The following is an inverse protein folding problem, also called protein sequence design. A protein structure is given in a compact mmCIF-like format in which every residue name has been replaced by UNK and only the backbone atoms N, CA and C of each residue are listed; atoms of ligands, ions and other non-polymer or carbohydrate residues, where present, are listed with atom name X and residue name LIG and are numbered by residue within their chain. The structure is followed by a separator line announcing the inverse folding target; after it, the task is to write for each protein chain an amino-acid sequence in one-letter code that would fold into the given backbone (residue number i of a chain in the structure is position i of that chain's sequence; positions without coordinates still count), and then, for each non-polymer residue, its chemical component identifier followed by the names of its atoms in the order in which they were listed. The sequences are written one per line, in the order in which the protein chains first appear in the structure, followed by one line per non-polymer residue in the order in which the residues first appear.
data_IF_747166932367
#
_entry.id   IF_747166932367
#
_cell.length_a   1.000
_cell.length_b   1.000
_cell.length_c   1.000
_cell.angle_alpha   90.00
_cell.angle_beta   90.00
_cell.angle_gamma   90.00
#
_symmetry.space_group_name_H-M   'P 1'
#
loop_
_entity.id
_entity.type
_entity.pdbx_description
1 polymer ?
#
# COMPACT_ATOMS: atom_id res chain seq x y z
N UNK A 1 -22.20 1.59 -11.13
CA UNK A 1 -22.35 3.02 -9.99
C UNK A 1 -20.86 2.44 -8.87
N UNK A 2 -20.31 3.70 -8.94
CA UNK A 2 -18.55 3.83 -7.97
C UNK A 2 -19.21 3.46 -6.93
N UNK A 3 -18.20 2.75 -6.28
CA UNK A 3 -18.54 2.31 -4.38
C UNK A 3 -18.38 3.93 -4.05
N UNK A 4 -18.70 4.17 -2.59
CA UNK A 4 -18.50 5.30 -2.09
C UNK A 4 -18.64 4.73 -0.47
N UNK A 5 -17.95 5.96 0.18
CA UNK A 5 -17.14 5.57 1.64
C UNK A 5 -16.53 4.51 2.16
N UNK A 6 -15.74 3.62 1.19
CA UNK A 6 -14.65 3.16 1.53
C UNK A 6 -13.24 3.45 0.69
N UNK A 7 -11.99 3.72 1.39
CA UNK A 7 -10.17 3.27 0.92
C UNK A 7 -9.57 2.23 0.86
N UNK A 8 -8.56 2.45 0.32
CA UNK A 8 -7.68 1.39 0.12
C UNK A 8 -6.50 1.64 0.90
N UNK A 9 -6.35 0.89 2.03
CA UNK A 9 -5.31 1.24 3.13
C UNK A 9 -4.04 0.21 2.51
N UNK A 10 -2.85 0.42 2.71
CA UNK A 10 -1.62 0.17 2.38
C UNK A 10 -0.81 -0.48 3.22
N UNK A 11 -0.50 -1.57 4.12
CA UNK A 11 0.47 -1.78 5.04
C UNK A 11 1.70 -2.52 4.71
N UNK A 12 3.03 -1.94 5.24
CA UNK A 12 4.54 -2.56 4.91
C UNK A 12 4.40 -3.85 5.41
N UNK A 13 5.71 -4.50 5.19
CA UNK A 13 6.46 -5.57 6.22
C UNK A 13 6.44 -5.48 7.10
N UNK A 14 6.05 -4.31 7.98
CA UNK A 14 6.16 -4.43 9.44
C UNK A 14 5.16 -4.17 10.01
N UNK A 15 3.75 -4.28 9.14
CA UNK A 15 2.32 -4.11 9.20
C UNK A 15 2.23 -2.81 9.13
N UNK A 16 2.80 -1.73 9.58
CA UNK A 16 2.76 -0.62 9.41
C UNK A 16 2.04 -0.20 8.43
N UNK A 17 0.80 1.08 8.70
CA UNK A 17 0.13 1.95 7.04
C UNK A 17 1.36 2.98 6.49
N UNK A 18 1.25 2.24 5.18
CA UNK A 18 1.89 3.20 4.45
C UNK A 18 1.11 4.40 3.65
N UNK A 19 1.33 5.65 4.22
CA UNK A 19 0.21 7.10 4.34
C UNK A 19 1.23 7.46 2.41
N UNK A 20 0.20 7.51 2.02
CA UNK A 20 0.43 8.16 0.54
C UNK A 20 1.24 9.16 0.33
N UNK A 21 1.91 9.66 -0.33
CA UNK A 21 2.92 10.59 -0.78
C UNK A 21 4.18 10.17 0.59
N UNK A 22 4.13 9.99 1.70
CA UNK A 22 5.16 9.54 2.30
C UNK A 22 6.36 8.22 2.58
N UNK A 23 7.22 8.73 2.71
CA UNK A 23 8.23 7.50 2.62
C UNK A 23 7.91 6.37 3.66
N UNK A 24 8.29 5.20 3.12
CA UNK A 24 7.44 3.98 3.73
C UNK A 24 8.74 3.67 4.69
N UNK A 25 9.07 2.73 5.41
CA UNK A 25 9.92 1.96 6.32
C UNK A 25 11.70 1.94 5.34
N UNK A 26 12.65 2.26 5.28
CA UNK A 26 13.74 1.65 4.79
C UNK A 26 13.83 0.44 4.48
N UNK A 27 13.93 -0.07 3.38
CA UNK A 27 14.17 -1.45 3.51
C UNK A 27 16.06 -1.80 2.94
N UNK A 28 16.40 -2.52 3.74
CA UNK A 28 18.06 -2.70 3.36
C UNK A 28 17.97 -3.53 2.17
N UNK A 29 18.85 -3.15 1.15
CA UNK A 29 18.92 -4.25 0.13
C UNK A 29 20.07 -4.81 0.32
N UNK A 30 19.66 -6.70 -0.23
CA UNK A 30 20.81 -7.27 -0.51
C UNK A 30 21.33 -7.47 -1.13
N UNK A 31 22.61 -7.35 -1.30
CA UNK A 31 23.45 -7.72 -2.91
C UNK A 31 24.42 -8.54 -2.75
N UNK A 32 23.75 -9.15 -3.65
CA UNK A 32 25.44 -10.42 -4.31
C UNK A 32 24.45 -11.20 -5.10
N UNK A 33 25.11 -12.13 -5.77
CA UNK A 33 24.68 -13.17 -7.07
C UNK A 33 23.70 -13.70 -6.06
N UNK A 34 22.58 -13.95 -6.88
CA UNK A 34 21.30 -14.79 -5.84
C UNK A 34 20.84 -14.39 -5.14
N UNK A 35 20.95 -13.11 -4.80
CA UNK A 35 19.83 -12.13 -3.75
C UNK A 35 18.67 -11.38 -4.13
N UNK A 36 17.89 -11.82 -3.66
CA UNK A 36 16.18 -11.26 -4.02
C UNK A 36 15.99 -10.33 -2.95
N UNK A 37 15.76 -8.76 -2.80
CA UNK A 37 15.03 -8.18 -1.73
C UNK A 37 13.36 -7.91 -2.09
N UNK A 38 12.94 -8.57 -1.50
CA UNK A 38 10.87 -8.53 -1.51
C UNK A 38 10.52 -7.62 -0.78
N UNK A 39 9.90 -6.74 -1.38
CA UNK A 39 9.06 -5.39 -0.81
C UNK A 39 7.76 -5.83 -0.59
N UNK A 40 7.02 -6.88 0.47
CA UNK A 40 6.45 -7.26 0.91
C UNK A 40 4.82 -5.86 1.07
N UNK A 41 4.10 -5.71 0.59
CA UNK A 41 2.86 -5.06 0.89
C UNK A 41 1.80 -5.55 1.00
N UNK A 42 0.71 -5.31 2.00
CA UNK A 42 -0.63 -5.66 1.91
C UNK A 42 -1.73 -4.16 1.65
N UNK A 43 -2.56 -4.88 1.05
CA UNK A 43 -4.01 -3.59 0.74
C UNK A 43 -5.02 -4.13 1.56
N UNK A 44 -5.84 -3.52 2.18
CA UNK A 44 -7.06 -3.90 2.84
C UNK A 44 -7.97 -2.58 2.02
N UNK A 45 -9.60 -2.55 2.64
CA UNK A 45 -10.46 -1.79 2.47
C UNK A 45 -10.40 -1.18 3.77
N UNK A 46 -10.37 -0.14 3.83
CA UNK A 46 -10.74 0.68 5.07
C UNK A 46 -12.22 1.71 5.10
N UNK A 47 -13.08 1.69 5.96
CA UNK A 47 -14.25 2.45 6.01
C UNK A 47 -13.63 3.86 6.31
N UNK A 48 -14.11 5.08 5.49
CA UNK A 48 -13.92 6.21 5.44
C UNK A 48 -15.48 6.85 6.39
N UNK A 49 -16.42 6.35 5.96
CA UNK A 49 -17.81 6.88 6.44
C UNK A 49 -18.98 5.96 6.90
N UNK A 50 -19.57 6.30 8.15
CA UNK A 50 -20.98 4.78 8.05
C UNK A 50 -21.56 4.46 7.34
N UNK A 51 -21.72 5.24 6.04
CA UNK A 51 -22.85 4.95 4.87
C UNK A 51 -21.76 4.29 3.63
N UNK A 52 -22.10 3.31 3.96
CA UNK A 52 -21.06 2.36 3.03
C UNK A 52 -22.08 1.73 1.55
N UNK A 53 -22.00 2.22 0.57
CA UNK A 53 -22.87 2.18 -0.36
C UNK A 53 -22.13 1.29 -1.47
N UNK A 54 -22.93 -0.15 -1.83
CA UNK A 54 -22.11 -0.94 -2.62
C UNK A 54 -21.83 -0.77 -3.85
N UNK A 55 -20.83 -0.97 -4.75
CA UNK A 55 -20.43 -0.45 -6.10
C UNK A 55 -18.97 -0.93 -6.52
N UNK A 56 -18.06 -0.23 -7.31
CA UNK A 56 -17.26 -1.07 -8.08
C UNK A 56 -16.01 -0.35 -7.09
N UNK A 57 -15.17 -0.89 -6.59
CA UNK A 57 -14.50 -0.08 -5.37
C UNK A 57 -12.83 -0.33 -5.91
N UNK A 58 -12.56 0.04 -7.78
CA UNK A 58 -11.20 0.02 -8.25
C UNK A 58 -10.22 1.29 -7.72
N UNK A 59 -9.24 1.03 -7.41
CA UNK A 59 -7.70 1.73 -6.98
C UNK A 59 -6.75 1.73 -7.57
N UNK A 60 -6.19 2.63 -8.48
CA UNK A 60 -4.62 2.65 -8.92
C UNK A 60 -3.93 3.43 -7.94
N UNK A 61 -2.59 3.04 -7.36
CA UNK A 61 -1.11 3.78 -6.56
C UNK A 61 0.19 3.69 -7.29
N UNK A 62 0.53 4.32 -7.47
CA UNK A 62 2.16 4.33 -8.17
C UNK A 62 2.96 4.11 -6.50
N UNK A 63 3.84 3.48 -6.89
CA UNK A 63 4.93 3.05 -5.87
C UNK A 63 6.37 3.49 -6.45
N UNK A 64 7.16 4.69 -5.82
CA UNK A 64 7.81 5.12 -6.05
C UNK A 64 9.50 4.15 -5.33
N UNK A 65 10.49 4.20 -5.87
CA UNK A 65 11.49 3.48 -5.38
C UNK A 65 12.74 4.63 -5.35
N UNK A 66 13.36 5.22 -4.15
CA UNK A 66 14.32 5.86 -4.05
C UNK A 66 15.30 5.18 -3.26
N UNK A 67 16.34 5.00 -4.27
CA UNK A 67 17.71 4.86 -4.06
C UNK A 67 18.83 5.68 -3.31
N UNK A 68 19.27 5.70 -1.97
CA UNK A 68 19.99 6.29 -1.37
C UNK A 68 21.75 5.99 -1.73
#
# INVERSE_FOLDING_TARGET
MAQSGVGIELSDASQKVVNLFTNSAPYALTAGVGTETDLNFTARYKALSADIQPGVANASVQFSIIYN
#
